data_IF_773593346923
#
_entry.id   IF_773593346923
#
_cell.length_a   1.000
_cell.length_b   1.000
_cell.length_c   1.000
_cell.angle_alpha   90.00
_cell.angle_beta   90.00
_cell.angle_gamma   90.00
#
_symmetry.space_group_name_H-M   'P 1'
#
loop_
_entity.id
_entity.type
_entity.pdbx_description
1 polymer ?
#
# COMPACT_ATOMS: atom_id res chain seq x y z
N UNK A 1 -38.05 20.38 -12.22
CA UNK A 1 -36.99 20.69 -12.45
C UNK A 1 -35.68 20.11 -12.07
N UNK A 2 -34.85 19.26 -12.75
CA UNK A 2 -34.13 18.42 -12.46
C UNK A 2 -32.74 19.28 -12.95
N UNK A 3 -31.90 19.37 -11.67
CA UNK A 3 -31.29 20.05 -11.56
C UNK A 3 -29.64 19.11 -11.50
N UNK A 4 -29.38 18.66 -13.10
CA UNK A 4 -28.56 18.21 -13.25
C UNK A 4 -27.06 18.82 -12.40
N UNK A 5 -26.58 17.94 -11.65
CA UNK A 5 -25.30 18.39 -11.30
C UNK A 5 -23.92 18.26 -12.30
N UNK A 6 -24.15 19.70 -12.83
CA UNK A 6 -22.54 19.95 -13.10
C UNK A 6 -21.34 18.94 -12.99
N UNK A 7 -20.90 18.11 -14.08
CA UNK A 7 -19.68 17.04 -13.59
C UNK A 7 -18.64 17.56 -14.32
N UNK A 8 -17.73 17.33 -13.16
CA UNK A 8 -16.23 17.96 -13.60
C UNK A 8 -14.88 17.05 -13.55
N UNK A 9 -14.39 16.48 -14.62
CA UNK A 9 -13.17 15.69 -14.25
C UNK A 9 -12.11 16.42 -13.71
N UNK A 10 -11.39 16.19 -12.63
CA UNK A 10 -10.48 16.64 -12.61
C UNK A 10 -9.09 15.67 -12.69
N UNK A 11 -8.13 15.92 -13.06
CA UNK A 11 -6.46 15.30 -13.26
C UNK A 11 -5.69 15.76 -11.78
N UNK A 12 -5.35 14.85 -11.29
CA UNK A 12 -4.02 15.20 -10.46
C UNK A 12 -3.24 13.97 -10.79
N UNK A 13 -1.61 14.88 -10.50
CA UNK A 13 -0.48 14.10 -10.68
C UNK A 13 -0.01 13.77 -8.84
N UNK A 14 0.23 12.66 -8.49
CA UNK A 14 0.36 12.14 -7.05
C UNK A 14 1.70 11.64 -7.29
N UNK A 15 2.60 12.10 -6.54
CA UNK A 15 4.00 11.65 -6.68
C UNK A 15 4.46 10.46 -6.21
N UNK A 16 4.08 10.20 -5.07
CA UNK A 16 4.41 9.07 -3.87
C UNK A 16 3.12 8.34 -4.55
N UNK A 17 2.38 8.10 -5.58
CA UNK A 17 1.14 7.20 -5.76
C UNK A 17 2.04 6.25 -7.00
N UNK A 18 2.56 5.12 -6.18
CA UNK A 18 3.28 4.21 -6.88
C UNK A 18 2.81 2.67 -6.89
N UNK A 19 1.69 2.39 -5.51
CA UNK A 19 1.16 1.03 -5.33
C UNK A 19 0.00 1.15 -5.08
N UNK A 20 -0.85 -0.37 -5.01
CA UNK A 20 -2.34 -0.39 -5.27
C UNK A 20 -2.52 -0.19 -3.36
N UNK A 21 -1.56 0.12 -2.65
CA UNK A 21 -2.09 0.39 -1.15
C UNK A 21 -2.05 2.22 -1.13
N UNK A 22 -1.54 2.54 -1.50
CA UNK A 22 -1.54 4.54 -1.79
C UNK A 22 -2.48 4.44 -2.59
N UNK A 23 -3.35 3.71 -3.63
CA UNK A 23 -4.42 4.16 -4.49
C UNK A 23 -5.65 3.95 -2.95
N UNK A 24 -5.51 2.69 -2.40
CA UNK A 24 -6.92 2.29 -1.88
C UNK A 24 -6.74 3.64 -0.17
N UNK A 25 -5.76 4.07 0.13
CA UNK A 25 -5.51 5.49 1.04
C UNK A 25 -6.70 6.64 0.23
N UNK A 26 -6.16 6.99 -0.84
CA UNK A 26 -6.57 8.30 -1.46
C UNK A 26 -8.02 7.50 -1.72
N UNK A 27 -8.34 6.36 -1.95
CA UNK A 27 -9.88 6.20 -2.29
C UNK A 27 -10.81 6.36 -1.08
N UNK A 28 -10.09 5.99 0.29
CA UNK A 28 -10.88 5.81 1.10
C UNK A 28 -10.43 7.83 1.84
N UNK A 29 -10.14 8.15 1.61
CA UNK A 29 -9.72 9.88 1.98
C UNK A 29 -11.22 10.26 0.99
N UNK A 30 -10.88 9.98 -0.53
CA UNK A 30 -12.00 10.69 -1.11
C UNK A 30 -13.16 10.34 -1.26
N UNK A 31 -13.46 8.73 -0.47
CA UNK A 31 -14.91 8.22 0.11
C UNK A 31 -15.58 9.65 1.36
N UNK A 32 -15.19 10.37 1.45
CA UNK A 32 -14.95 11.07 2.63
C UNK A 32 -16.57 12.26 1.87
N UNK A 33 -16.32 12.72 0.60
CA UNK A 33 -16.42 13.43 0.01
C UNK A 33 -18.09 12.50 -0.90
N UNK A 34 -18.43 11.97 -0.33
CA UNK A 34 -19.62 11.19 -0.30
C UNK A 34 -20.58 11.05 -2.12
N UNK A 35 -21.39 11.22 -2.01
CA UNK A 35 -21.41 11.15 -3.69
C UNK A 35 -21.17 12.76 -4.72
N UNK A 36 -20.49 13.30 -4.00
CA UNK A 36 -20.19 14.13 -4.90
C UNK A 36 -19.18 13.94 -5.47
N UNK A 37 -18.37 12.51 -5.34
CA UNK A 37 -17.48 12.27 -6.48
C UNK A 37 -18.40 10.84 -7.46
N UNK A 38 -18.16 11.10 -8.64
CA UNK A 38 -18.92 9.84 -9.17
C UNK A 38 -17.81 8.87 -9.62
N UNK A 39 -16.39 9.25 -9.69
CA UNK A 39 -15.68 8.39 -10.21
C UNK A 39 -14.15 8.16 -9.96
N UNK A 40 -13.33 7.77 -9.93
CA UNK A 40 -12.07 7.79 -9.35
C UNK A 40 -11.35 6.56 -10.91
N UNK A 41 -10.38 7.30 -11.21
CA UNK A 41 -9.74 6.48 -12.88
C UNK A 41 -7.90 6.91 -12.31
N UNK A 42 -7.47 5.39 -11.56
CA UNK A 42 -6.14 5.36 -10.98
C UNK A 42 -5.49 4.79 -12.60
N UNK A 43 -4.03 5.35 -12.53
CA UNK A 43 -3.40 5.79 -13.16
C UNK A 43 -1.85 5.50 -12.58
N UNK A 44 -1.36 4.39 -11.99
CA UNK A 44 -0.60 3.72 -10.63
C UNK A 44 0.91 4.34 -11.53
N UNK A 45 1.21 3.61 -13.24
CA UNK A 45 2.23 3.95 -13.98
C UNK A 45 2.51 5.68 -14.42
N UNK A 46 1.15 6.50 -14.60
CA UNK A 46 1.57 7.45 -14.78
C UNK A 46 1.78 8.46 -13.44
N UNK A 47 1.23 7.74 -12.37
CA UNK A 47 1.03 8.46 -10.83
C UNK A 47 -0.35 9.34 -11.13
N UNK A 48 -0.95 9.33 -12.10
CA UNK A 48 -2.23 9.78 -11.51
C UNK A 48 -3.24 9.56 -11.68
N UNK A 49 -4.33 10.40 -11.10
CA UNK A 49 -5.98 10.12 -10.38
C UNK A 49 -6.51 11.23 -11.49
N UNK A 50 -7.32 10.54 -12.23
CA UNK A 50 -8.54 11.46 -12.56
C UNK A 50 -9.77 11.19 -11.96
N UNK A 51 -10.81 12.47 -11.61
CA UNK A 51 -11.48 12.52 -10.64
C UNK A 51 -12.95 12.60 -10.93
N UNK A 52 -13.71 12.27 -11.43
CA UNK A 52 -14.98 12.94 -11.75
C UNK A 52 -16.16 13.56 -10.60
N UNK A 53 -16.36 15.03 -10.39
CA UNK A 53 -16.61 15.07 -9.25
C UNK A 53 -17.80 16.33 -9.20
N UNK A 54 -18.54 16.57 -8.61
CA UNK A 54 -19.63 17.75 -8.66
C UNK A 54 -18.62 19.01 -8.86
N UNK A 55 -18.93 19.87 -9.91
CA UNK A 55 -18.21 21.57 -9.39
C UNK A 55 -18.43 21.71 -8.02
N UNK A 56 -19.21 22.04 -7.18
CA UNK A 56 -19.42 22.07 -5.95
C UNK A 56 -18.31 21.81 -4.84
N UNK A 57 -17.75 20.58 -5.54
CA UNK A 57 -16.86 19.75 -4.39
C UNK A 57 -15.21 19.99 -5.07
N UNK A 58 -15.16 20.77 -5.79
CA UNK A 58 -13.50 21.33 -6.29
C UNK A 58 -12.58 21.66 -5.15
N UNK A 59 -12.84 22.45 -4.21
CA UNK A 59 -12.41 22.87 -3.00
C UNK A 59 -12.25 21.75 -2.38
N UNK A 60 -13.28 21.40 -1.87
CA UNK A 60 -12.80 20.37 -0.95
C UNK A 60 -12.48 19.20 -1.12
N UNK A 61 -12.27 18.76 -2.94
CA UNK A 61 -11.85 17.40 -3.35
C UNK A 61 -9.78 17.74 -3.64
N UNK A 62 -9.98 19.20 -3.64
CA UNK A 62 -8.18 19.90 -3.43
C UNK A 62 -7.76 19.85 -1.82
N UNK A 63 -8.19 19.78 -1.03
CA UNK A 63 -8.14 20.09 0.67
C UNK A 63 -7.48 18.67 1.03
N UNK A 64 -9.13 17.47 0.15
CA UNK A 64 -9.02 16.18 0.39
C UNK A 64 -7.67 15.65 -0.17
N UNK A 65 -7.25 15.99 -1.09
CA UNK A 65 -5.71 15.49 -1.88
C UNK A 65 -4.33 15.66 -1.34
N UNK A 66 -4.61 17.27 -0.89
CA UNK A 66 -3.55 17.88 -0.29
C UNK A 66 -3.38 17.12 1.33
N UNK A 67 -4.67 17.19 2.43
CA UNK A 67 -4.62 15.92 3.57
C UNK A 67 -3.78 14.88 3.71
N UNK A 68 -3.65 14.22 1.77
CA UNK A 68 -3.08 12.22 2.09
C UNK A 68 -1.39 12.69 1.96
N UNK A 69 -1.00 14.33 2.10
CA UNK A 69 0.31 14.42 1.73
C UNK A 69 1.38 13.16 0.98
N UNK A 70 0.66 13.27 -0.22
CA UNK A 70 1.51 12.39 -1.25
C UNK A 70 1.82 13.28 -2.53
N UNK A 71 2.35 14.36 -2.21
CA UNK A 71 2.94 15.53 -3.63
C UNK A 71 1.68 15.27 -4.15
N UNK A 72 0.63 15.34 -4.37
CA UNK A 72 -0.78 15.34 -5.02
C UNK A 72 -0.43 16.99 -6.03
N UNK A 73 -0.63 16.97 -7.28
CA UNK A 73 -0.25 18.44 -7.83
C UNK A 73 -1.73 18.30 -9.02
N UNK A 74 -2.47 19.08 -9.02
CA UNK A 74 -3.17 19.53 -9.93
C UNK A 74 -2.93 19.71 -11.68
N UNK A 75 -3.54 19.14 -12.40
CA UNK A 75 -2.56 19.19 -13.91
C UNK A 75 -3.93 20.18 -14.22
N UNK A 76 -4.81 19.38 -14.46
CA UNK A 76 -6.23 20.24 -15.41
C UNK A 76 -7.49 19.72 -14.76
N UNK A 77 -8.79 20.46 -15.26
CA UNK A 77 -9.85 20.67 -15.08
C UNK A 77 -10.79 20.66 -16.12
N UNK A 78 -11.45 19.38 -16.38
CA UNK A 78 -12.44 19.56 -17.91
C UNK A 78 -13.81 19.31 -17.55
N UNK A 79 -14.54 19.47 -18.36
CA UNK A 79 -15.97 18.98 -17.66
C UNK A 79 -15.84 17.69 -18.56
N UNK A 80 -16.83 17.03 -17.79
CA UNK A 80 -17.23 15.34 -17.84
C UNK A 80 -18.10 15.62 -18.59
N UNK A 81 -17.50 14.86 -19.93
CA UNK A 81 -17.92 13.99 -20.99
C UNK A 81 -19.10 12.44 -20.70
N UNK A 82 -20.27 12.58 -20.83
CA UNK A 82 -21.21 11.31 -20.26
C UNK A 82 -20.96 10.35 -20.63
N UNK A 83 -19.77 9.17 -19.83
CA UNK A 83 -20.02 8.19 -19.94
C UNK A 83 -18.43 7.60 -18.90
N UNK A 84 -18.68 7.45 -17.96
CA UNK A 84 -17.62 6.64 -16.95
C UNK A 84 -19.02 5.67 -16.28
N UNK A 85 -18.48 4.33 -16.76
CA UNK A 85 -19.51 3.08 -16.22
C UNK A 85 -19.26 2.84 -15.09
N UNK A 86 -20.19 2.90 -14.20
CA UNK A 86 -20.13 2.69 -12.86
C UNK A 86 -19.19 1.13 -12.48
N UNK A 87 -17.96 0.86 -12.15
CA UNK A 87 -17.64 -0.24 -11.87
C UNK A 87 -18.26 -1.41 -10.77
N UNK A 88 -18.12 -2.53 -11.15
CA UNK A 88 -18.90 -3.78 -10.76
C UNK A 88 -18.53 -3.88 -9.34
N UNK A 89 -19.08 -3.40 -8.21
CA UNK A 89 -18.49 -3.48 -7.08
C UNK A 89 -18.54 -4.48 -6.33
N UNK A 90 -18.70 -5.81 -7.28
CA UNK A 90 -19.00 -7.11 -6.35
C UNK A 90 -18.01 -7.45 -6.66
N UNK A 91 -17.18 -7.47 -7.87
CA UNK A 91 -15.98 -7.96 -8.18
C UNK A 91 -14.87 -7.16 -7.70
N UNK A 92 -15.03 -6.34 -7.63
CA UNK A 92 -13.70 -5.38 -7.14
C UNK A 92 -13.83 -5.95 -5.47
N UNK A 93 -14.92 -5.97 -5.01
CA UNK A 93 -14.53 -6.29 -3.32
C UNK A 93 -14.53 -7.77 -3.48
N UNK A 94 -14.49 -8.72 -4.10
CA UNK A 94 -13.83 -10.25 -4.16
C UNK A 94 -12.46 -10.18 -4.41
N UNK A 95 -11.66 -9.19 -5.39
CA UNK A 95 -10.61 -9.18 -5.61
C UNK A 95 -10.24 -8.53 -3.86
N UNK A 96 -10.11 -7.41 -3.48
CA UNK A 96 -9.88 -6.92 -2.52
C UNK A 96 -9.99 -7.81 -1.56
N UNK A 97 -10.87 -9.00 -1.33
CA UNK A 97 -10.30 -9.83 0.05
C UNK A 97 -9.45 -10.98 -0.27
N UNK A 98 -9.37 -11.58 -1.55
CA UNK A 98 -8.03 -12.23 -1.75
C UNK A 98 -6.92 -11.47 -1.75
N UNK A 99 -6.75 -10.00 -2.18
CA UNK A 99 -5.35 -9.37 -1.83
C UNK A 99 -5.18 -9.16 0.14
N UNK A 100 -6.39 -9.26 0.09
CA UNK A 100 -6.32 -8.90 2.01
C UNK A 100 -6.10 -10.55 2.39
N UNK A 101 -6.65 -11.51 2.29
CA UNK A 101 -5.72 -12.60 2.67
C UNK A 101 -4.61 -13.25 2.34
N UNK A 102 -3.83 -12.77 1.25
CA UNK A 102 -3.13 -13.19 0.79
C UNK A 102 -1.88 -12.45 1.50
N UNK A 103 -2.28 -11.10 1.77
CA UNK A 103 -1.02 -10.26 2.57
C UNK A 103 -0.88 -10.50 3.83
N UNK A 104 -2.68 -11.28 4.68
CA UNK A 104 -2.46 -11.16 5.92
C UNK A 104 -1.76 -12.81 6.19
N UNK A 105 -1.51 -13.92 5.39
CA UNK A 105 -1.07 -15.25 5.39
C UNK A 105 0.33 -15.04 4.99
N UNK A 106 0.85 -14.22 4.39
CA UNK A 106 2.27 -13.92 4.17
C UNK A 106 3.04 -12.90 5.59
N UNK A 107 2.43 -12.27 5.29
CA UNK A 107 2.60 -11.27 7.06
C UNK A 107 2.79 -12.33 8.33
N UNK A 108 1.79 -13.66 8.56
CA UNK A 108 2.10 -14.36 9.54
C UNK A 108 3.16 -15.45 8.93
N UNK A 109 3.34 -16.18 7.75
CA UNK A 109 4.21 -16.96 7.36
C UNK A 109 5.92 -16.04 7.51
N UNK A 110 5.92 -15.14 7.38
CA UNK A 110 7.02 -14.52 7.37
C UNK A 110 7.48 -14.12 8.34
N UNK A 111 6.63 -13.53 9.45
CA UNK A 111 6.92 -13.22 10.60
C UNK A 111 7.54 -14.51 11.22
N UNK A 112 6.52 -15.48 11.42
CA UNK A 112 7.12 -16.68 12.17
C UNK A 112 8.44 -17.16 11.81
N UNK A 113 8.54 -16.94 10.28
CA UNK A 113 9.75 -17.79 9.69
C UNK A 113 11.19 -16.32 9.89
N UNK A 114 11.05 -15.46 9.31
CA UNK A 114 11.99 -13.66 10.39
C UNK A 114 11.98 -14.28 11.75
N UNK A 115 11.36 -14.76 12.40
CA UNK A 115 11.63 -14.89 13.76
C UNK A 115 12.84 -16.38 14.03
N UNK A 116 12.05 -17.59 13.49
CA UNK A 116 12.78 -18.33 13.21
C UNK A 116 14.09 -18.31 12.98
N UNK A 117 14.22 -17.97 11.82
CA UNK A 117 15.51 -17.69 11.13
C UNK A 117 16.38 -16.95 11.52
N UNK A 118 16.01 -15.84 12.57
CA UNK A 118 16.46 -14.57 13.10
C UNK A 118 17.04 -13.75 12.38
N UNK A 119 16.24 -13.42 11.13
CA UNK A 119 16.11 -12.66 10.00
C UNK A 119 15.30 -11.17 10.46
N UNK A 120 16.13 -10.25 10.39
CA UNK A 120 15.02 -8.93 10.83
C UNK A 120 15.22 -8.28 9.75
N UNK A 121 15.34 -8.47 8.26
CA UNK A 121 14.70 -8.17 6.83
C UNK A 121 13.54 -9.13 6.91
N UNK A 122 13.50 -9.82 7.23
CA UNK A 122 11.98 -10.64 6.92
C UNK A 122 10.94 -10.51 7.87
N UNK A 123 11.47 -9.86 9.46
CA UNK A 123 10.40 -9.23 10.09
C UNK A 123 10.11 -8.16 9.70
N UNK A 124 10.93 -7.26 9.37
CA UNK A 124 10.64 -6.41 8.76
C UNK A 124 9.53 -6.28 7.28
N UNK A 125 9.58 -6.97 6.60
CA UNK A 125 9.14 -7.17 5.46
C UNK A 125 7.37 -7.64 5.66
N UNK A 126 7.82 -8.75 6.94
CA UNK A 126 6.00 -9.06 7.10
C UNK A 126 5.21 -7.76 7.59
N UNK A 127 5.73 -6.76 8.33
CA UNK A 127 5.33 -5.72 9.09
C UNK A 127 4.53 -4.59 7.49
N UNK A 128 5.53 -4.85 6.46
CA UNK A 128 5.14 -4.13 4.98
C UNK A 128 3.74 -4.73 5.01
N UNK A 129 3.62 -6.15 4.70
CA UNK A 129 2.14 -7.15 4.20
C UNK A 129 1.52 -6.67 5.48
N UNK A 130 1.63 -6.61 6.64
CA UNK A 130 0.58 -5.93 7.82
C UNK A 130 -0.22 -5.12 7.35
N UNK A 131 0.82 -3.93 6.62
CA UNK A 131 0.39 -2.23 6.44
C UNK A 131 -0.27 -3.16 5.07
N UNK A 132 -0.39 -3.24 4.42
CA UNK A 132 -1.07 -3.80 2.83
C UNK A 132 -2.34 -4.00 3.10
N UNK A 133 -2.45 -5.13 4.27
CA UNK A 133 -3.36 -6.15 4.91
C UNK A 133 -4.18 -5.23 5.65
N UNK A 134 -4.23 -4.09 6.13
CA UNK A 134 -4.36 -3.18 7.14
C UNK A 134 -5.47 -2.18 5.92
N UNK A 135 -4.93 -1.61 5.11
CA UNK A 135 -5.31 -0.57 4.34
C UNK A 135 -6.42 -1.52 3.44
N UNK A 136 -6.03 -2.73 3.01
CA UNK A 136 -7.25 -3.46 2.28
C UNK A 136 -8.51 -3.90 2.83
N UNK A 137 -8.35 -4.24 4.12
CA UNK A 137 -9.35 -4.30 5.23
C UNK A 137 -9.83 -3.11 5.65
N UNK A 138 -9.44 -2.00 5.42
CA UNK A 138 -10.26 -0.98 5.79
C UNK A 138 -10.68 -0.39 4.57
N UNK A 139 -10.22 -0.83 3.42
CA UNK A 139 -11.53 -0.07 1.86
C UNK A 139 -12.30 -1.09 1.58
N UNK A 140 -11.97 -2.65 2.50
CA UNK A 140 -13.29 -3.27 2.41
C UNK A 140 -14.56 -2.97 3.17
N UNK A 141 -14.20 -2.24 4.30
CA UNK A 141 -15.25 -1.93 5.40
C UNK A 141 -15.75 -0.33 4.84
N UNK A 142 -15.12 0.73 3.38
CA UNK A 142 -15.13 1.45 3.83
C UNK A 142 -17.12 1.80 2.64
N UNK A 143 -16.99 0.66 2.05
CA UNK A 143 -18.27 0.46 1.62
C UNK A 143 -19.57 0.25 2.90
N UNK A 144 -20.26 0.92 3.30
CA UNK A 144 -21.32 0.69 3.95
C UNK A 144 -21.18 1.39 5.39
N UNK A 145 -19.88 1.87 5.67
CA UNK A 145 -19.68 2.40 7.39
C UNK A 145 -19.62 3.42 7.91
N UNK A 146 -20.09 3.78 8.90
CA UNK A 146 -20.02 5.25 9.74
C UNK A 146 -18.24 6.04 9.29
N UNK A 147 -17.97 6.83 8.75
CA UNK A 147 -16.69 7.60 9.16
C UNK A 147 -15.98 7.48 9.94
N UNK A 148 -16.70 7.88 11.39
CA UNK A 148 -15.85 7.64 12.77
C UNK A 148 -14.99 6.22 13.23
N UNK A 149 -16.08 5.58 12.68
CA UNK A 149 -15.65 3.93 12.77
C UNK A 149 -14.32 3.66 11.60
N UNK A 150 -13.82 4.26 10.43
CA UNK A 150 -13.10 4.52 9.83
C UNK A 150 -11.59 4.94 10.18
N UNK A 151 -11.97 6.06 10.86
CA UNK A 151 -10.86 7.20 11.44
C UNK A 151 -10.58 6.18 12.62
N UNK A 152 -10.87 5.72 13.14
CA UNK A 152 -10.35 5.14 14.52
C UNK A 152 -9.69 3.77 14.55
N UNK A 153 -9.96 3.06 13.19
CA UNK A 153 -9.72 2.08 12.89
C UNK A 153 -7.92 2.17 12.06
N UNK A 154 -8.15 3.31 11.48
CA UNK A 154 -6.83 4.11 10.79
C UNK A 154 -5.89 4.20 11.54
N UNK A 155 -6.93 5.13 12.94
CA UNK A 155 -5.77 5.83 14.07
C UNK A 155 -4.77 4.28 14.84
N UNK A 156 -5.84 2.75 14.93
CA UNK A 156 -5.28 2.01 15.91
C UNK A 156 -3.98 1.01 15.14
N UNK A 157 -4.51 1.02 14.12
CA UNK A 157 -3.94 0.53 12.76
C UNK A 157 -2.29 0.98 12.46
N UNK A 158 -2.26 2.31 12.67
CA UNK A 158 -0.83 3.36 12.57
C UNK A 158 -0.42 3.12 13.76
N UNK A 159 -1.07 3.34 14.45
CA UNK A 159 -0.29 3.30 16.66
C UNK A 159 0.55 1.52 16.81
N UNK A 160 -0.12 0.49 16.05
CA UNK A 160 0.01 -0.43 16.15
C UNK A 160 1.51 -0.76 15.37
N UNK A 161 1.43 -0.32 14.21
CA UNK A 161 2.52 -0.28 13.11
C UNK A 161 3.48 0.24 13.21
N UNK A 162 3.34 1.31 14.19
CA UNK A 162 4.38 2.49 14.39
C UNK A 162 5.11 1.71 15.97
N UNK A 163 4.70 1.19 16.62
CA UNK A 163 5.06 0.70 18.41
C UNK A 163 5.90 -0.47 17.41
N UNK A 164 5.12 -1.48 16.61
CA UNK A 164 5.58 -2.75 15.43
C UNK A 164 7.35 -2.16 15.22
N UNK A 165 7.05 -1.46 14.58
CA UNK A 165 8.64 -0.65 13.51
C UNK A 165 9.29 -0.29 14.74
N UNK A 166 9.20 0.64 15.54
CA UNK A 166 9.65 0.91 16.71
C UNK A 166 10.67 -0.21 17.24
N UNK A 167 9.86 -0.81 17.92
CA UNK A 167 10.33 -2.29 18.74
C UNK A 167 11.20 -3.08 17.93
N UNK A 168 10.96 -2.58 16.46
CA UNK A 168 11.76 -3.79 15.68
C UNK A 168 12.87 -2.94 15.13
N UNK A 169 13.17 -1.87 14.89
CA UNK A 169 14.60 -1.00 15.36
C UNK A 169 15.46 -1.33 16.22
N UNK A 170 14.54 -1.28 17.22
CA UNK A 170 15.39 -1.10 18.84
C UNK A 170 15.98 -2.59 18.59
N UNK A 171 15.57 -3.87 18.10
CA UNK A 171 15.73 -4.66 18.31
C UNK A 171 16.90 -5.26 17.15
N UNK A 172 16.99 -4.14 15.63
CA UNK A 172 18.06 -4.33 15.26
C UNK A 172 19.58 -3.16 15.52
N UNK A 173 19.36 -2.64 16.56
CA UNK A 173 20.34 -1.64 17.08
C UNK A 173 20.65 -2.39 18.14
N UNK A 174 19.22 -3.32 18.94
CA UNK A 174 20.37 -4.04 20.02
C UNK A 174 21.39 -5.12 19.63
N UNK A 175 20.98 -5.93 18.19
CA UNK A 175 21.52 -7.18 17.73
C UNK A 175 23.12 -6.87 16.69
N UNK A 176 23.45 -5.16 16.53
CA UNK A 176 24.22 -4.47 16.33
C UNK A 176 24.71 -4.49 17.09
N UNK A 177 25.20 -3.98 18.52
CA UNK A 177 26.44 -4.14 19.53
C UNK A 177 25.89 -5.74 20.36
N UNK A 178 24.71 -6.02 20.59
CA UNK A 178 25.64 -7.67 21.14
C UNK A 178 25.50 -8.60 19.98
N UNK A 179 26.53 -9.32 20.35
CA UNK A 179 26.80 -10.80 19.60
C UNK A 179 25.67 -11.51 19.62
N UNK A 180 25.46 -12.10 18.33
CA UNK A 180 24.57 -12.51 17.74
C UNK A 180 24.54 -13.36 16.62
N UNK A 181 24.11 -14.77 16.23
CA UNK A 181 24.53 -15.88 14.92
C UNK A 181 24.22 -15.11 13.92
N UNK A 182 24.25 -15.08 12.87
CA UNK A 182 23.80 -14.63 11.92
C UNK A 182 22.34 -15.42 11.49
N UNK A 183 21.93 -14.81 10.53
CA UNK A 183 20.32 -15.72 10.32
C UNK A 183 20.74 -16.35 9.46
N UNK A 184 19.25 -16.90 9.44
CA UNK A 184 19.33 -18.38 8.14
C UNK A 184 19.15 -17.92 6.90
N UNK A 185 20.10 -17.98 6.10
CA UNK A 185 20.07 -17.24 5.21
C UNK A 185 19.43 -18.07 3.83
N UNK A 186 19.22 -19.28 3.68
CA UNK A 186 18.56 -20.24 3.08
C UNK A 186 16.80 -20.07 2.97
N UNK A 187 16.44 -19.61 4.40
CA UNK A 187 15.21 -19.35 4.73
C UNK A 187 14.47 -18.06 4.69
N UNK A 188 15.95 -17.16 4.64
CA UNK A 188 15.72 -15.48 4.15
C UNK A 188 15.54 -15.63 2.50
N UNK A 189 16.22 -16.02 1.38
CA UNK A 189 15.77 -16.27 -0.43
C UNK A 189 14.75 -16.65 0.08
N UNK A 190 14.39 -17.77 0.06
CA UNK A 190 13.03 -18.81 -0.15
C UNK A 190 11.72 -18.27 0.16
N UNK A 191 11.94 -17.74 1.32
CA UNK A 191 10.55 -17.07 1.47
C UNK A 191 10.49 -15.20 1.26
N UNK A 192 11.72 -14.75 0.90
CA UNK A 192 11.21 -13.43 -0.26
C UNK A 192 11.41 -13.69 -1.48
N UNK A 193 11.78 -14.86 -2.13
CA UNK A 193 11.25 -15.36 -3.83
C UNK A 193 9.90 -15.52 -3.01
N UNK A 194 9.17 -16.13 -2.27
CA UNK A 194 7.89 -16.70 -2.46
C UNK A 194 7.14 -15.75 -2.48
N UNK A 195 7.28 -14.43 -1.70
CA UNK A 195 6.61 -13.51 -1.55
C UNK A 195 6.56 -12.17 -2.60
N UNK A 196 7.79 -12.47 -3.32
CA UNK A 196 8.06 -11.70 -4.39
C UNK A 196 6.88 -12.47 -5.34
N UNK A 197 6.48 -13.74 -5.62
CA UNK A 197 5.61 -14.15 -6.38
C UNK A 197 4.28 -13.93 -5.92
N UNK A 198 3.94 -13.85 -4.12
CA UNK A 198 2.83 -13.58 -3.91
C UNK A 198 2.15 -11.94 -4.13
N UNK A 199 2.83 -10.71 -4.48
CA UNK A 199 3.13 -9.63 -4.28
C UNK A 199 2.42 -9.79 -5.69
N UNK A 200 3.37 -9.60 -6.98
CA UNK A 200 3.27 -10.05 -8.20
C UNK A 200 2.02 -10.34 -8.61
N UNK A 201 0.95 -11.25 -7.91
CA UNK A 201 -0.08 -12.31 -8.03
C UNK A 201 -1.58 -11.02 -7.83
N UNK A 202 -0.64 -10.63 -6.18
CA UNK A 202 -1.85 -9.41 -5.86
C UNK A 202 -1.59 -8.12 -6.99
N UNK A 203 -0.58 -7.70 -6.98
CA UNK A 203 -0.35 -7.02 -8.13
C UNK A 203 -1.27 -6.92 -9.44
N UNK A 204 -0.91 -8.53 -10.26
CA UNK A 204 -2.03 -9.09 -11.61
C UNK A 204 -3.53 -8.53 -11.44
N UNK A 205 -3.88 -9.56 -9.92
CA UNK A 205 -5.37 -9.30 -9.48
C UNK A 205 -5.62 -8.13 -9.22
N UNK A 206 -5.35 -6.97 -9.13
CA UNK A 206 -6.09 -5.89 -8.84
C UNK A 206 -5.83 -4.86 -10.56
N UNK A 207 -4.45 -5.10 -11.29
CA UNK A 207 -4.59 -4.61 -12.47
C UNK A 207 -6.01 -5.48 -13.15
N UNK A 208 -5.86 -6.60 -12.94
CA UNK A 208 -7.15 -7.02 -14.20
C UNK A 208 -8.35 -6.34 -13.71
N UNK A 209 -8.45 -5.71 -12.81
CA UNK A 209 -9.92 -4.87 -12.15
C UNK A 209 -10.12 -3.52 -12.96
N UNK A 210 -8.77 -2.78 -13.47
CA UNK A 210 -9.07 -1.63 -13.87
C UNK A 210 -9.02 -2.06 -15.35
N UNK A 211 -9.01 -2.76 -16.10
CA UNK A 211 -8.87 -3.04 -17.91
C UNK A 211 -10.71 -3.47 -18.66
N UNK A 212 -11.16 -2.37 -18.90
CA UNK A 212 -11.98 -1.95 -20.35
C UNK A 212 -11.18 -1.98 -21.32
N UNK A 213 -9.46 -1.87 -21.19
CA UNK A 213 -8.97 -1.45 -22.44
C UNK A 213 -7.78 -3.02 -22.10
N UNK A 214 -7.90 -3.81 -22.80
CA UNK A 214 -7.48 -5.74 -22.61
C UNK A 214 -5.45 -4.76 -23.84
N UNK A 215 -5.24 -4.22 -23.40
CA UNK A 215 -3.80 -3.77 -23.95
C UNK A 215 -3.10 -4.02 -22.90
N UNK A 216 -2.95 -5.02 -21.94
CA UNK A 216 -2.10 -5.12 -21.33
C UNK A 216 -0.57 -5.52 -21.60
N UNK A 217 0.05 -4.20 -22.10
CA UNK A 217 1.42 -4.33 -22.57
C UNK A 217 2.19 -4.67 -21.10
N UNK A 218 3.05 -5.85 -20.48
CA UNK A 218 3.72 -6.39 -19.49
C UNK A 218 4.32 -5.16 -18.86
N UNK A 219 4.26 -4.37 -18.73
CA UNK A 219 5.05 -3.34 -17.66
C UNK A 219 4.43 -3.61 -16.45
N UNK A 220 4.08 -4.66 -15.86
CA UNK A 220 3.64 -5.28 -14.12
C UNK A 220 4.90 -4.40 -13.65
N UNK A 221 4.39 -2.73 -13.42
CA UNK A 221 5.04 -2.04 -12.67
C UNK A 221 4.84 -2.49 -11.05
N UNK A 222 5.23 -3.60 -10.50
CA UNK A 222 5.60 -3.98 -9.46
C UNK A 222 5.51 -3.19 -8.58
N UNK A 223 4.05 -3.08 -7.27
CA UNK A 223 4.42 -2.04 -6.40
C UNK A 223 6.08 -1.97 -6.30
N UNK A 224 6.57 -0.40 -6.71
CA UNK A 224 8.48 -0.81 -6.68
C UNK A 224 8.98 -1.03 -5.19
N UNK A 225 7.89 -0.67 -4.08
CA UNK A 225 8.73 -0.65 -2.84
C UNK A 225 8.70 -2.32 -2.57
N UNK A 226 7.37 -3.01 -3.00
CA UNK A 226 7.31 -4.37 -2.05
C UNK A 226 9.01 -5.62 -2.89
N UNK A 227 9.05 -5.50 -4.37
CA UNK A 227 10.05 -5.91 -5.45
C UNK A 227 11.32 -5.17 -4.89
N UNK A 228 11.84 -3.96 -4.44
CA UNK A 228 12.80 -3.39 -3.75
C UNK A 228 13.08 -4.40 -2.41
N UNK A 229 11.98 -4.51 -1.82
CA UNK A 229 12.14 -5.13 0.00
C UNK A 229 12.50 -6.34 -0.64
N UNK A 230 11.62 -6.96 -0.78
CA UNK A 230 11.71 -8.54 -1.28
C UNK A 230 13.52 -8.94 -2.06
N UNK A 231 13.88 -8.01 -3.02
CA UNK A 231 14.48 -8.00 -3.64
C UNK A 231 16.20 -7.87 -2.74
N UNK A 232 15.78 -6.65 -2.05
CA UNK A 232 16.69 -6.70 -0.94
C UNK A 232 17.01 -7.25 0.13
N UNK A 233 15.81 -8.18 0.64
CA UNK A 233 16.54 -9.37 1.60
C UNK A 233 16.78 -10.55 1.07
N UNK A 234 16.35 -10.90 -0.25
CA UNK A 234 16.80 -12.18 -0.97
C UNK A 234 18.19 -11.49 -1.22
N UNK A 235 19.12 -10.58 -1.52
CA UNK A 235 20.69 -10.10 -2.17
C UNK A 235 21.37 -10.35 -0.25
N UNK A 236 20.53 -9.87 0.72
CA UNK A 236 21.17 -9.41 2.02
C UNK A 236 20.71 -11.10 2.23
N UNK A 237 19.83 -12.13 2.29
CA UNK A 237 20.38 -13.49 2.06
C UNK A 237 21.55 -14.22 1.48
N UNK A 238 22.05 -13.61 0.28
CA UNK A 238 23.51 -14.18 -0.35
C UNK A 238 24.75 -13.32 0.20
N UNK A 239 24.39 -12.61 0.95
CA UNK A 239 25.14 -11.63 1.42
C UNK A 239 25.52 -12.03 2.76
N UNK A 240 25.06 -12.53 3.75
CA UNK A 240 24.64 -12.96 5.09
C UNK A 240 25.33 -14.55 4.36
N UNK A 241 25.12 -15.45 3.55
CA UNK A 241 26.14 -16.60 2.89
C UNK A 241 27.40 -16.46 2.60
N UNK A 242 27.73 -15.92 2.19
CA UNK A 242 28.95 -15.13 1.54
C UNK A 242 29.86 -15.27 2.50
N UNK A 243 29.44 -13.66 3.62
CA UNK A 243 30.00 -13.32 4.14
C UNK A 243 30.06 -13.53 5.80
N UNK A 244 29.25 -14.56 5.63
CA UNK A 244 28.73 -15.45 7.22
C UNK A 244 28.55 -14.41 7.86
N UNK A 245 27.98 -13.15 8.23
CA UNK A 245 27.52 -12.07 8.76
C UNK A 245 26.34 -11.51 9.12
N UNK A 246 25.80 -11.43 10.21
CA UNK A 246 24.26 -10.92 10.33
C UNK A 246 24.23 -9.74 9.90
N UNK A 247 25.12 -8.67 9.46
CA UNK A 247 25.32 -6.97 9.01
C UNK A 247 24.43 -6.66 7.89
N UNK A 248 24.61 -7.66 6.78
CA UNK A 248 23.61 -7.92 5.65
C UNK A 248 21.87 -7.48 5.72
N UNK A 249 21.94 -8.52 6.66
CA UNK A 249 20.33 -8.59 6.95
C UNK A 249 20.29 -7.44 7.94
N UNK A 250 20.61 -6.97 8.82
CA UNK A 250 20.66 -5.90 9.71
C UNK A 250 20.21 -4.93 8.84
N UNK A 251 21.22 -4.53 8.00
CA UNK A 251 21.11 -3.02 7.30
C UNK A 251 20.21 -2.92 6.73
N UNK A 252 19.67 -4.02 5.97
CA UNK A 252 18.12 -4.71 4.73
C UNK A 252 16.77 -4.14 6.00
N UNK A 253 17.11 -5.22 6.82
CA UNK A 253 15.70 -4.74 8.08
C UNK A 253 15.53 -3.13 8.79
N UNK A 254 17.11 -2.63 8.82
CA UNK A 254 16.57 -1.47 9.46
C UNK A 254 15.89 -0.32 7.97
N UNK A 255 16.58 -0.54 7.27
CA UNK A 255 16.04 0.12 5.72
C UNK A 255 14.51 0.19 5.63
N UNK A 256 14.00 -1.25 5.70
CA UNK A 256 12.70 -1.66 5.68
C UNK A 256 11.74 -1.11 6.60
N UNK A 257 12.25 -1.04 7.87
CA UNK A 257 11.87 -0.75 9.38
C UNK A 257 11.31 0.68 9.15
N UNK A 258 12.42 2.03 8.32
CA UNK A 258 12.38 2.89 8.42
C UNK A 258 11.06 3.37 7.08
N UNK A 259 11.00 2.64 5.60
CA UNK A 259 9.84 2.47 4.93
C UNK A 259 8.43 1.87 5.81
N UNK A 260 8.73 1.23 6.92
CA UNK A 260 7.26 0.54 6.94
C UNK A 260 6.61 1.97 8.11
N UNK A 261 7.60 2.28 8.68
CA UNK A 261 7.68 3.59 9.79
C UNK A 261 6.70 4.60 9.06
N UNK A 262 7.00 5.23 7.65
CA UNK A 262 6.80 5.91 6.75
C UNK A 262 4.67 5.94 6.29
N UNK A 263 4.92 4.71 6.06
CA UNK A 263 3.86 3.81 5.94
C UNK A 263 2.45 3.94 7.32
N UNK A 264 3.31 4.11 8.36
CA UNK A 264 2.14 3.91 9.62
C UNK A 264 2.07 4.98 9.75
N UNK A 265 2.72 6.37 9.20
CA UNK A 265 2.35 7.88 9.73
C UNK A 265 1.40 7.95 8.39
N UNK A 266 1.42 7.60 7.20
CA UNK A 266 0.19 8.30 6.19
C UNK A 266 -1.18 7.42 6.42
N UNK A 267 -1.01 5.73 7.37
CA UNK A 267 -2.23 5.47 7.98
C UNK A 267 -3.12 6.42 9.01
N UNK A 268 -1.96 6.89 10.00
CA UNK A 268 -1.84 7.73 10.87
C UNK A 268 -2.94 8.92 10.46
N UNK A 269 -2.60 9.52 9.53
CA UNK A 269 -3.33 10.90 8.30
C UNK A 269 -4.72 10.38 8.39
N UNK A 270 -4.97 9.19 7.63
CA UNK A 270 -5.93 8.76 7.40
C UNK A 270 -6.96 9.12 8.82
N UNK A 271 -6.80 9.06 9.82
CA UNK A 271 -7.42 9.06 11.35
C UNK A 271 -7.95 10.45 11.34
N UNK A 272 -7.47 11.55 10.93
CA UNK A 272 -7.62 12.99 11.52
C UNK A 272 -8.59 13.65 10.28
#
# INVERSE_FOLDING_TARGET
MDNQKKMTVTLFKVKEMDCPSEENIIRMKLAELGDDIASLDFDLRKRTLAVTHSESAAARLADAMESVDMGAKKIETRDADAAVGAADDTSQRRVLHRVLLVNAVFFALEMAIGLLSRSMGLVADSLDMLADATVYGMSLMVVGAAVGRKKRMAWWSGLLQSLLAVAGMVEVVRRFVSPSLPPEFAAMIWMSALSLVANAYCLWLLNRQKSGDAHMRASVIFSANDVVVNLGVILSGVAVWIFNSRVPDLVVGAVVFVIVLRGAVRIFKLSR
#
